data_IF_436626511417
#
_entry.id   IF_436626511417
#
_cell.length_a   1.000
_cell.length_b   1.000
_cell.length_c   1.000
_cell.angle_alpha   90.00
_cell.angle_beta   90.00
_cell.angle_gamma   90.00
#
_symmetry.space_group_name_H-M   'P 1'
#
loop_
_entity.id
_entity.type
_entity.pdbx_description
1 polymer ?
#
# COMPACT_ATOMS: atom_id res chain seq x y z
N UNK A 1 39.12 17.81 6.87
CA UNK A 1 38.25 16.33 7.86
C UNK A 1 36.50 16.60 6.54
N UNK A 2 36.25 15.26 7.26
CA UNK A 2 35.03 14.98 6.07
C UNK A 2 33.90 15.86 7.00
N UNK A 3 32.82 16.34 5.90
CA UNK A 3 31.82 17.21 6.38
C UNK A 3 31.11 16.46 7.73
N UNK A 4 30.60 16.88 8.47
CA UNK A 4 29.51 16.18 9.55
C UNK A 4 27.98 16.06 9.19
N UNK A 5 27.79 14.70 9.51
CA UNK A 5 26.53 14.49 8.53
C UNK A 5 25.55 15.43 8.74
N UNK A 6 25.18 15.89 9.40
CA UNK A 6 24.49 17.26 9.27
C UNK A 6 25.03 18.42 8.13
N UNK A 7 25.83 18.38 8.15
CA UNK A 7 26.16 19.44 7.02
C UNK A 7 26.81 18.94 5.71
N UNK A 8 26.76 17.21 5.65
CA UNK A 8 26.46 16.75 4.14
C UNK A 8 25.00 16.78 4.13
N UNK A 9 24.18 16.21 4.73
CA UNK A 9 22.41 16.64 4.36
C UNK A 9 21.89 17.53 3.85
N UNK A 10 22.68 18.87 4.42
CA UNK A 10 22.29 19.79 3.79
C UNK A 10 22.65 20.24 2.26
N UNK A 11 23.56 19.78 2.45
CA UNK A 11 24.24 20.09 0.77
C UNK A 11 23.58 19.34 -0.34
N UNK A 12 23.08 17.60 0.74
CA UNK A 12 22.22 16.74 -0.77
C UNK A 12 20.62 17.90 -1.33
N UNK A 13 20.52 17.28 -2.36
CA UNK A 13 19.01 17.23 -2.72
C UNK A 13 18.07 16.34 -2.04
N UNK A 14 16.88 16.41 -1.31
CA UNK A 14 16.21 15.60 -0.84
C UNK A 14 16.01 14.45 -1.76
N UNK A 15 15.95 14.23 -2.69
CA UNK A 15 15.66 13.24 -3.41
C UNK A 15 16.89 12.41 -4.12
N UNK A 16 18.06 13.06 -3.87
CA UNK A 16 19.25 11.93 -3.85
C UNK A 16 19.88 10.84 -2.65
N UNK A 17 19.04 10.01 -2.61
CA UNK A 17 19.17 8.90 -1.80
C UNK A 17 20.58 8.55 -1.80
N UNK A 18 20.72 8.03 -2.85
CA UNK A 18 22.99 7.79 -3.37
C UNK A 18 23.37 8.86 -2.29
N UNK A 19 23.46 9.99 -2.56
CA UNK A 19 24.38 10.75 -1.86
C UNK A 19 24.41 11.23 -0.60
N UNK A 20 22.65 10.98 0.17
CA UNK A 20 22.01 10.33 1.51
C UNK A 20 23.24 9.49 2.02
N UNK A 21 22.89 8.37 1.33
CA UNK A 21 24.02 6.93 1.81
C UNK A 21 24.94 7.28 2.00
N UNK A 22 25.74 7.63 1.01
CA UNK A 22 27.41 7.86 1.26
C UNK A 22 27.81 8.60 2.21
N UNK A 23 26.97 9.73 2.32
CA UNK A 23 27.22 10.49 4.06
C UNK A 23 27.13 9.70 4.95
N UNK A 24 25.67 8.96 5.15
CA UNK A 24 25.82 8.43 6.12
C UNK A 24 26.83 7.00 6.38
N UNK A 25 27.16 6.46 5.58
CA UNK A 25 28.29 5.30 5.68
C UNK A 25 29.77 6.28 5.56
N UNK A 26 29.76 7.66 5.50
CA UNK A 26 31.01 8.36 5.36
C UNK A 26 30.62 8.32 7.20
N UNK A 27 30.04 8.98 7.43
CA UNK A 27 29.69 9.07 9.01
C UNK A 27 29.84 8.06 10.02
N UNK A 28 29.11 7.18 9.94
CA UNK A 28 29.28 5.49 10.14
C UNK A 28 31.08 4.98 10.61
N UNK A 29 32.04 5.15 9.49
CA UNK A 29 33.02 5.15 9.53
C UNK A 29 33.77 5.78 10.91
N UNK A 30 33.46 6.35 11.32
CA UNK A 30 33.81 7.06 12.91
C UNK A 30 33.03 6.80 14.17
N UNK A 31 31.69 6.58 14.07
CA UNK A 31 31.23 6.27 15.09
C UNK A 31 30.16 4.84 14.60
N UNK A 32 30.32 3.48 14.41
CA UNK A 32 29.36 2.67 13.97
C UNK A 32 28.05 2.49 14.74
N UNK A 33 28.17 2.88 15.54
CA UNK A 33 26.77 3.13 16.72
C UNK A 33 25.77 4.32 16.52
N UNK A 34 26.59 4.88 16.11
CA UNK A 34 25.39 6.34 15.70
C UNK A 34 24.46 6.57 15.31
N UNK A 35 23.50 6.05 15.95
CA UNK A 35 21.73 6.11 15.94
C UNK A 35 21.35 6.98 14.58
N UNK A 36 21.63 8.10 14.72
CA UNK A 36 21.04 8.92 13.59
C UNK A 36 21.69 8.83 12.32
N UNK A 37 23.07 8.53 12.19
CA UNK A 37 23.57 8.16 10.81
C UNK A 37 23.05 6.51 10.72
N UNK A 38 22.89 5.55 11.66
CA UNK A 38 22.20 4.57 10.83
C UNK A 38 20.59 4.45 10.59
N UNK A 39 20.14 5.60 11.26
CA UNK A 39 18.85 6.08 10.61
C UNK A 39 18.82 6.54 8.76
N UNK A 40 19.42 7.56 9.16
CA UNK A 40 20.11 8.19 7.77
C UNK A 40 20.04 7.01 6.79
N UNK A 41 20.93 6.17 6.69
CA UNK A 41 21.21 4.96 6.42
C UNK A 41 19.96 4.13 5.73
N UNK A 42 19.41 3.57 6.68
CA UNK A 42 18.36 2.87 6.71
C UNK A 42 17.62 3.38 5.58
N UNK A 43 16.79 4.46 5.78
CA UNK A 43 15.88 5.13 5.64
C UNK A 43 16.61 5.43 3.55
N UNK A 44 17.81 5.93 3.66
CA UNK A 44 17.97 6.08 2.01
C UNK A 44 18.04 4.88 1.61
N UNK A 45 18.66 3.31 2.22
CA UNK A 45 18.30 2.15 1.86
C UNK A 45 16.99 1.89 1.17
N UNK A 46 15.92 1.95 1.98
CA UNK A 46 14.44 1.84 1.74
C UNK A 46 13.78 2.86 0.68
N UNK A 47 14.56 3.82 0.23
CA UNK A 47 14.34 4.78 -0.97
C UNK A 47 14.86 4.60 -2.07
N UNK A 48 16.18 3.87 -1.95
CA UNK A 48 16.64 3.17 -3.11
C UNK A 48 15.92 1.86 -3.39
N UNK A 49 14.84 1.51 -2.50
CA UNK A 49 14.69 0.02 -2.67
C UNK A 49 15.28 -1.17 -2.62
N UNK A 50 16.35 -0.60 -1.91
CA UNK A 50 17.46 -1.95 -1.28
C UNK A 50 17.11 -2.66 0.04
N UNK A 51 16.24 -3.67 0.25
CA UNK A 51 15.35 -3.94 1.21
C UNK A 51 16.62 -4.82 1.79
N UNK A 52 17.33 -5.90 1.06
CA UNK A 52 18.11 -6.98 1.45
C UNK A 52 19.22 -6.03 2.26
N UNK A 53 19.55 -4.82 1.59
CA UNK A 53 20.56 -4.05 2.23
C UNK A 53 20.40 -3.62 3.63
N UNK A 54 19.19 -3.22 3.58
CA UNK A 54 18.25 -2.68 5.09
C UNK A 54 18.30 -3.87 6.30
N UNK A 55 17.94 -5.11 6.08
CA UNK A 55 18.19 -6.48 6.79
C UNK A 55 19.24 -6.28 7.28
N UNK A 56 20.53 -6.52 6.09
CA UNK A 56 21.97 -7.05 5.98
C UNK A 56 22.59 -6.17 7.40
N UNK A 57 22.39 -4.64 7.50
CA UNK A 57 22.69 -3.24 7.98
C UNK A 57 21.88 -3.65 9.43
N UNK A 58 20.76 -3.94 9.37
CA UNK A 58 19.95 -3.87 10.92
C UNK A 58 20.65 -5.04 11.77
N UNK A 59 21.07 -6.20 11.25
CA UNK A 59 21.54 -7.62 11.64
C UNK A 59 22.89 -7.31 12.03
N UNK A 60 23.84 -6.52 11.15
CA UNK A 60 24.70 -5.87 11.97
C UNK A 60 24.71 -5.02 13.36
N UNK A 61 24.05 -4.61 13.74
CA UNK A 61 23.96 -3.39 14.93
C UNK A 61 23.83 -3.96 15.91
N UNK A 62 24.50 -3.86 17.38
CA UNK A 62 23.61 -4.45 18.66
C UNK A 62 22.09 -4.21 18.80
N UNK A 63 21.66 -5.16 19.76
CA UNK A 63 20.38 -5.08 20.16
C UNK A 63 19.65 -4.16 20.51
N UNK A 64 20.38 -3.53 21.41
CA UNK A 64 19.64 -2.23 21.79
C UNK A 64 19.46 -1.04 20.50
N UNK A 65 19.71 -0.63 19.90
CA UNK A 65 20.42 -0.29 18.53
C UNK A 65 18.76 -0.86 17.23
N UNK A 66 18.82 -1.97 17.33
CA UNK A 66 18.00 -3.26 16.43
C UNK A 66 16.67 -2.92 16.94
N UNK A 67 16.68 -2.80 17.73
CA UNK A 67 14.63 -2.36 18.55
C UNK A 67 13.97 -1.04 18.19
N UNK A 68 15.08 0.15 17.61
CA UNK A 68 14.69 1.08 17.51
C UNK A 68 14.23 1.09 15.74
N UNK A 69 14.46 -0.21 15.12
CA UNK A 69 14.32 -0.16 13.19
C UNK A 69 13.36 -1.10 13.13
N UNK A 70 12.41 -1.58 14.26
CA UNK A 70 11.62 -2.60 13.62
C UNK A 70 10.77 -2.36 13.09
N UNK A 71 9.99 -0.95 13.27
CA UNK A 71 9.48 -0.39 11.64
C UNK A 71 9.77 -0.46 10.19
N UNK A 72 11.16 -0.09 9.73
CA UNK A 72 11.68 -0.16 8.79
C UNK A 72 12.51 -1.88 8.69
N UNK A 73 12.35 -2.55 9.36
CA UNK A 73 13.12 -3.75 9.17
C UNK A 73 11.74 -4.58 8.77
N UNK A 74 10.76 -4.72 9.56
CA UNK A 74 9.06 -4.81 8.71
C UNK A 74 8.95 -4.29 8.06
N UNK A 75 9.19 -2.99 7.51
CA UNK A 75 8.99 -2.95 6.15
C UNK A 75 9.52 -3.71 5.04
N UNK A 76 10.64 -3.64 5.20
CA UNK A 76 11.77 -4.07 4.12
C UNK A 76 11.12 -5.71 4.30
N UNK A 77 10.72 -6.60 5.24
CA UNK A 77 10.43 -7.73 5.05
C UNK A 77 9.20 -7.42 4.14
N UNK A 78 8.10 -6.68 4.61
CA UNK A 78 6.87 -6.71 3.72
C UNK A 78 7.27 -6.82 2.42
N UNK A 79 8.09 -5.63 2.08
CA UNK A 79 8.61 -5.48 0.46
C UNK A 79 8.96 -7.00 -0.17
N UNK A 80 9.75 -7.41 0.60
CA UNK A 80 10.26 -8.73 -0.06
C UNK A 80 9.44 -9.66 0.30
N UNK A 81 8.25 -9.95 0.79
CA UNK A 81 7.34 -10.65 0.66
C UNK A 81 7.32 -11.54 1.82
N UNK A 82 8.32 -11.36 2.91
CA UNK A 82 8.77 -12.21 4.36
C UNK A 82 7.66 -11.59 5.04
N UNK A 83 6.36 -12.43 5.05
CA UNK A 83 5.01 -11.56 5.82
C UNK A 83 4.78 -12.03 7.17
N UNK A 84 5.13 -13.53 7.42
CA UNK A 84 5.17 -13.36 8.69
C UNK A 84 6.46 -13.57 9.68
N UNK A 85 7.71 -12.80 9.06
CA UNK A 85 9.03 -12.16 9.68
C UNK A 85 8.10 -11.29 9.95
N UNK A 86 7.71 -10.22 8.95
CA UNK A 86 7.46 -8.86 9.25
C UNK A 86 6.47 -8.44 10.21
N UNK A 87 5.45 -9.70 10.44
CA UNK A 87 4.04 -9.21 11.47
C UNK A 87 4.88 -10.17 12.91
N UNK A 88 5.89 -10.81 12.63
CA UNK A 88 6.44 -11.40 13.98
C UNK A 88 7.37 -9.76 14.50
N UNK A 89 8.12 -9.39 14.12
CA UNK A 89 9.12 -8.12 14.65
C UNK A 89 7.77 -7.18 14.74
N UNK A 90 6.59 -6.79 14.17
CA UNK A 90 5.74 -5.70 14.69
C UNK A 90 5.84 -6.16 16.10
N UNK A 91 5.09 -7.46 16.08
CA UNK A 91 4.21 -8.04 17.07
C UNK A 91 4.27 -8.03 18.45
N UNK A 92 6.37 -7.20 18.47
CA UNK A 92 7.02 -6.77 19.71
C UNK A 92 6.51 -5.79 19.95
N UNK A 93 6.69 -4.94 18.94
CA UNK A 93 6.66 -3.43 18.54
C UNK A 93 5.87 -2.41 19.58
N UNK A 94 6.66 -2.13 20.53
CA UNK A 94 6.21 -0.94 21.85
C UNK A 94 6.26 0.24 21.47
N UNK A 95 5.68 1.55 21.87
CA UNK A 95 4.41 1.82 21.49
C UNK A 95 3.73 1.21 20.07
N UNK A 96 2.74 0.99 20.12
CA UNK A 96 2.07 0.89 18.77
C UNK A 96 1.86 1.74 18.14
N UNK A 97 2.95 2.76 17.14
CA UNK A 97 2.36 3.86 16.69
C UNK A 97 1.14 3.67 15.31
N UNK A 98 0.43 4.78 15.00
CA UNK A 98 -0.40 4.63 13.96
C UNK A 98 0.50 4.14 12.58
N UNK A 99 1.85 4.55 12.39
CA UNK A 99 2.42 3.68 10.94
C UNK A 99 2.81 2.12 11.53
N UNK A 100 3.14 2.07 12.64
CA UNK A 100 2.99 0.40 12.93
C UNK A 100 1.93 -0.40 13.11
N UNK A 101 0.50 -0.05 13.33
CA UNK A 101 -0.65 -0.46 13.09
C UNK A 101 -1.14 -0.51 11.66
N UNK A 102 -0.87 0.76 10.43
CA UNK A 102 -1.38 0.83 9.29
C UNK A 102 -0.34 -0.46 8.34
N UNK A 103 0.89 -0.65 8.91
CA UNK A 103 2.01 -1.83 8.30
C UNK A 103 1.53 -3.15 8.92
N UNK A 104 1.14 -3.01 9.65
CA UNK A 104 0.31 -4.76 10.20
C UNK A 104 -1.01 -5.22 9.65
N UNK A 105 -2.01 -3.88 9.36
CA UNK A 105 -2.99 -3.95 8.56
C UNK A 105 -2.59 -4.50 6.66
N UNK A 106 -1.77 -3.83 6.29
CA UNK A 106 -1.00 -4.13 5.06
C UNK A 106 -0.19 -5.34 4.81
N UNK A 107 0.23 -6.04 5.75
CA UNK A 107 0.95 -7.25 5.80
C UNK A 107 -0.34 -8.17 5.89
N UNK A 108 -1.42 -8.01 7.31
CA UNK A 108 -2.22 -8.58 7.22
C UNK A 108 -3.20 -8.84 5.77
N UNK A 109 -3.40 -7.92 5.30
CA UNK A 109 -4.20 -8.19 4.04
C UNK A 109 -3.13 -8.98 2.79
N UNK A 110 -2.42 -8.08 2.80
CA UNK A 110 -0.98 -9.41 1.42
C UNK A 110 -1.21 -10.57 2.20
N UNK A 111 -0.88 -11.05 2.98
CA UNK A 111 -1.28 -12.49 3.98
C UNK A 111 -2.73 -13.10 3.80
N UNK A 112 -3.41 -12.73 2.81
CA UNK A 112 -5.08 -12.68 2.92
C UNK A 112 -5.76 -12.93 4.23
N UNK A 113 -5.12 -12.17 5.16
CA UNK A 113 -5.55 -12.61 6.57
C UNK A 113 -6.40 -11.25 6.74
N UNK A 114 -7.84 -11.10 5.88
CA UNK A 114 -8.70 -9.49 5.99
C UNK A 114 -9.45 -9.68 7.34
N UNK A 115 -9.61 -10.62 7.93
CA UNK A 115 -10.67 -10.10 9.46
C UNK A 115 -9.39 -9.03 10.36
N UNK A 116 -7.64 -10.15 10.25
CA UNK A 116 -7.34 -9.16 10.65
C UNK A 116 -6.71 -7.68 10.60
N UNK A 117 -6.94 -8.15 9.32
CA UNK A 117 -6.62 -6.28 8.32
C UNK A 117 -7.76 -5.28 8.96
N UNK A 118 -9.11 -6.10 8.95
CA UNK A 118 -10.15 -5.26 9.20
C UNK A 118 -9.82 -4.47 10.71
N UNK A 119 -9.61 -5.30 11.36
CA UNK A 119 -9.06 -5.06 12.97
C UNK A 119 -8.16 -3.92 13.09
N UNK A 120 -7.40 -3.86 12.25
CA UNK A 120 -6.10 -2.81 12.30
C UNK A 120 -6.18 -1.66 11.98
N UNK A 121 -7.19 -1.26 10.82
CA UNK A 121 -7.83 -0.46 10.16
C UNK A 121 -8.84 0.11 10.85
N UNK A 122 -9.45 -0.19 11.60
CA UNK A 122 -10.72 0.03 12.54
C UNK A 122 -10.12 0.28 13.81
N UNK A 123 -9.39 0.18 14.26
CA UNK A 123 -8.63 0.54 15.51
C UNK A 123 -7.80 1.93 15.44
N UNK A 124 -7.46 2.18 14.04
CA UNK A 124 -7.19 3.56 13.81
C UNK A 124 -8.29 4.45 14.22
N UNK A 125 -7.63 5.81 15.09
CA UNK A 125 -8.46 6.75 15.23
C UNK A 125 -9.25 7.10 13.69
N UNK A 126 -10.58 7.47 13.89
CA UNK A 126 -11.27 8.51 12.84
C UNK A 126 -10.74 10.18 12.86
N UNK A 127 -9.61 10.07 13.05
CA UNK A 127 -8.97 11.33 13.01
C UNK A 127 -8.24 11.93 11.68
N UNK A 128 -9.16 12.68 10.75
CA UNK A 128 -9.07 12.42 9.02
C UNK A 128 -8.79 11.76 8.50
N UNK A 129 -9.53 10.81 8.42
CA UNK A 129 -9.25 9.58 7.03
C UNK A 129 -8.62 10.14 6.35
N UNK A 130 -7.49 9.66 6.09
CA UNK A 130 -6.96 10.22 4.85
C UNK A 130 -7.14 8.79 3.41
N UNK A 131 -7.46 9.53 2.35
CA UNK A 131 -8.45 8.94 1.50
C UNK A 131 -7.03 7.57 1.33
N UNK A 132 -6.39 7.27 1.89
CA UNK A 132 -5.80 6.31 1.79
C UNK A 132 -6.42 5.34 2.71
N UNK A 133 -6.22 5.48 3.86
CA UNK A 133 -6.96 4.72 4.78
C UNK A 133 -8.67 3.99 4.63
N UNK A 134 -9.34 4.76 4.01
CA UNK A 134 -10.73 4.69 3.63
C UNK A 134 -10.33 3.70 2.13
N UNK A 135 -9.25 3.91 1.29
CA UNK A 135 -9.46 2.97 0.54
C UNK A 135 -8.88 1.52 0.78
N UNK A 136 -7.89 0.94 1.89
CA UNK A 136 -7.42 0.44 2.00
C UNK A 136 -8.74 -0.35 3.33
N UNK A 137 -9.55 -0.01 3.90
CA UNK A 137 -10.75 -0.01 4.54
C UNK A 137 -11.79 -0.75 3.35
N UNK A 138 -11.93 -0.51 2.22
CA UNK A 138 -12.76 -0.98 1.51
C UNK A 138 -12.05 -1.80 0.73
N UNK A 139 -11.07 -1.93 0.49
CA UNK A 139 -10.58 -3.33 -0.40
C UNK A 139 -10.24 -4.36 0.62
N UNK A 140 -10.33 -4.53 1.82
CA UNK A 140 -10.58 -5.32 3.25
C UNK A 140 -11.85 -5.92 2.95
N UNK A 141 -13.12 -4.51 2.68
CA UNK A 141 -14.42 -4.94 2.74
C UNK A 141 -14.97 -6.25 1.54
N UNK A 142 -14.26 -5.64 0.40
CA UNK A 142 -14.20 -6.47 -0.97
C UNK A 142 -13.89 -7.78 -0.97
N UNK A 143 -13.08 -8.09 -0.41
CA UNK A 143 -12.33 -9.49 -0.24
C UNK A 143 -13.01 -10.31 0.92
N UNK A 144 -13.18 -9.78 2.33
CA UNK A 144 -14.46 -9.84 3.29
C UNK A 144 -16.02 -10.65 2.70
N UNK A 145 -16.41 -10.22 2.03
CA UNK A 145 -17.46 -10.39 1.18
C UNK A 145 -17.72 -11.67 0.04
N UNK A 146 -16.12 -11.56 -0.72
CA UNK A 146 -16.15 -12.74 -1.17
C UNK A 146 -15.85 -14.16 -0.29
N UNK A 147 -15.43 -13.88 1.13
CA UNK A 147 -15.38 -14.54 1.75
C UNK A 147 -16.61 -15.00 3.08
N UNK A 148 -17.50 -14.30 2.19
CA UNK A 148 -18.85 -14.34 2.83
C UNK A 148 -19.39 -13.71 4.27
N UNK A 149 -18.19 -12.80 4.73
CA UNK A 149 -18.08 -12.26 6.14
C UNK A 149 -18.26 -10.55 5.42
N UNK A 150 -18.56 -10.44 4.98
CA UNK A 150 -18.39 -8.69 3.91
C UNK A 150 -19.78 -8.04 5.07
N UNK A 151 -19.24 -7.14 6.01
CA UNK A 151 -20.57 -6.30 6.52
C UNK A 151 -21.40 -5.20 5.77
N UNK A 152 -22.63 -5.08 5.99
CA UNK A 152 -23.31 -3.86 4.67
C UNK A 152 -22.47 -2.55 5.65
N UNK A 153 -22.13 -2.63 6.81
CA UNK A 153 -21.96 -1.27 7.78
C UNK A 153 -21.15 -0.04 6.93
N UNK A 154 -20.80 -0.30 6.09
CA UNK A 154 -19.63 0.81 5.88
C UNK A 154 -20.26 1.14 4.64
N UNK A 155 -20.86 0.90 3.91
CA UNK A 155 -20.75 0.90 2.31
C UNK A 155 -21.76 1.93 1.61
N UNK A 156 -20.86 3.05 1.08
CA UNK A 156 -21.48 4.10 0.49
C UNK A 156 -22.23 5.65 1.33
N UNK A 157 -21.42 6.19 1.65
CA UNK A 157 -21.89 7.58 1.78
C UNK A 157 -21.12 7.86 0.24
N UNK A 158 -22.39 8.46 -0.56
CA UNK A 158 -21.56 8.68 -2.22
C UNK A 158 -20.96 9.86 -1.95
N UNK A 159 -20.44 10.67 -0.92
CA UNK A 159 -19.60 11.39 -0.51
C UNK A 159 -18.33 11.11 -0.31
N UNK A 160 -18.22 9.96 -0.03
CA UNK A 160 -16.93 9.28 0.27
C UNK A 160 -16.48 9.03 -0.52
N UNK A 161 -17.37 8.60 -1.92
CA UNK A 161 -16.23 8.01 -3.45
C UNK A 161 -16.05 9.27 -3.53
N UNK A 162 -14.56 9.81 -3.32
CA UNK A 162 -13.58 10.41 -3.98
C UNK A 162 -12.59 10.27 -4.62
N UNK A 163 -12.08 8.79 -4.78
CA UNK A 163 -10.83 8.09 -5.45
C UNK A 163 -11.89 6.87 -6.53
N UNK A 164 -10.95 6.42 -7.86
CA UNK A 164 -11.58 5.91 -8.13
C UNK A 164 -11.61 4.25 -7.77
N UNK A 165 -10.54 3.93 -6.51
CA UNK A 165 -10.31 2.93 -6.04
C UNK A 165 -11.32 2.40 -5.35
N UNK A 166 -11.88 3.41 -4.40
CA UNK A 166 -13.02 3.11 -3.68
C UNK A 166 -14.50 2.61 -4.55
N UNK A 167 -14.36 3.35 -5.48
CA UNK A 167 -15.57 2.95 -6.57
C UNK A 167 -15.49 1.19 -6.88
N UNK A 168 -13.97 1.26 -7.17
CA UNK A 168 -13.45 0.01 -7.56
C UNK A 168 -14.11 -1.34 -6.62
N UNK A 169 -13.56 -1.23 -5.55
CA UNK A 169 -13.76 -2.25 -4.14
C UNK A 169 -15.36 -2.28 -3.91
N UNK A 170 -15.49 -1.18 -3.81
CA UNK A 170 -16.71 -0.72 -3.38
C UNK A 170 -18.17 -1.53 -4.63
N UNK A 171 -17.53 -1.69 -6.23
CA UNK A 171 -18.13 -2.55 -6.98
C UNK A 171 -17.42 -3.72 -6.78
N UNK A 172 -16.61 -4.68 -6.53
CA UNK A 172 -16.07 -5.78 -6.01
C UNK A 172 -17.02 -6.46 -4.83
N UNK A 173 -16.86 -5.65 -4.05
CA UNK A 173 -18.45 -5.85 -2.50
C UNK A 173 -19.49 -6.26 -3.13
N UNK A 174 -20.06 -5.17 -4.32
CA UNK A 174 -21.64 -5.56 -4.52
C UNK A 174 -21.15 -6.95 -5.82
N UNK A 175 -20.56 -7.08 -6.01
CA UNK A 175 -20.30 -8.68 -7.11
C UNK A 175 -20.48 -9.56 -5.97
N UNK A 176 -19.79 -9.45 -4.92
CA UNK A 176 -19.45 -11.00 -4.34
C UNK A 176 -21.07 -10.81 -2.87
N UNK A 177 -21.41 -10.38 -2.95
CA UNK A 177 -23.43 -9.63 -2.67
C UNK A 177 -24.02 -10.35 -4.09
N UNK A 178 -23.55 -10.47 -5.02
CA UNK A 178 -24.72 -10.85 -6.18
C UNK A 178 -25.59 -9.50 -6.86
N UNK A 179 -24.99 -8.49 -6.25
CA UNK A 179 -25.87 -6.82 -6.32
C UNK A 179 -24.88 -6.42 -7.90
N UNK A 180 -25.48 -7.26 -9.05
CA UNK A 180 -24.55 -7.05 -10.61
C UNK A 180 -24.89 -5.48 -10.63
N UNK A 181 -26.30 -5.11 -11.12
CA UNK A 181 -26.36 -3.59 -11.32
C UNK A 181 -25.96 -2.66 -10.70
N UNK A 182 -26.11 -2.74 -9.45
CA UNK A 182 -25.10 -1.83 -8.51
C UNK A 182 -23.69 -2.12 -8.79
N UNK A 183 -22.66 -2.93 -8.82
CA UNK A 183 -21.71 -3.18 -9.14
C UNK A 183 -21.26 -2.35 -10.55
N UNK A 184 -22.38 -2.76 -11.81
CA UNK A 184 -21.65 -2.27 -12.86
C UNK A 184 -21.91 -0.82 -12.94
N UNK A 185 -23.11 -0.02 -12.48
CA UNK A 185 -22.79 1.59 -12.03
C UNK A 185 -21.93 1.88 -11.11
N UNK A 186 -21.12 0.86 -9.96
CA UNK A 186 -19.87 1.49 -9.20
C UNK A 186 -18.62 1.39 -10.30
N UNK A 187 -18.83 0.39 -11.37
CA UNK A 187 -17.08 0.24 -12.08
C UNK A 187 -17.59 1.61 -13.55
N UNK A 188 -18.75 2.09 -13.98
CA UNK A 188 -18.90 3.19 -14.61
C UNK A 188 -18.41 4.39 -13.78
N UNK A 189 -18.34 4.09 -12.33
CA UNK A 189 -18.31 5.56 -12.04
C UNK A 189 -16.78 5.41 -11.67
N UNK A 190 -16.09 4.14 -11.27
CA UNK A 190 -14.96 4.03 -11.28
C UNK A 190 -13.88 4.33 -12.70
N UNK A 191 -14.25 3.93 -13.63
CA UNK A 191 -13.99 4.45 -14.67
C UNK A 191 -13.60 5.51 -15.08
N UNK A 192 -14.86 6.56 -14.75
CA UNK A 192 -14.75 7.61 -15.13
C UNK A 192 -13.90 8.57 -14.31
N UNK A 193 -13.97 8.44 -13.02
CA UNK A 193 -13.01 9.13 -12.10
C UNK A 193 -11.58 8.69 -12.64
N UNK A 194 -11.29 7.81 -12.71
CA UNK A 194 -9.62 7.26 -13.50
C UNK A 194 -9.82 8.04 -14.45
N UNK A 195 -10.17 8.21 -15.67
CA UNK A 195 -10.25 8.84 -16.82
C UNK A 195 -10.11 10.31 -16.99
N UNK A 196 -10.77 10.78 -15.83
CA UNK A 196 -10.46 12.39 -15.12
C UNK A 196 -9.07 12.57 -14.30
N UNK A 197 -8.40 11.63 -13.77
CA UNK A 197 -7.75 12.10 -13.30
C UNK A 197 -6.50 12.85 -13.80
N UNK A 198 -6.25 13.99 -13.63
CA UNK A 198 -4.67 15.11 -14.41
C UNK A 198 -3.32 14.29 -14.42
N UNK A 199 -3.03 13.67 -12.82
CA UNK A 199 -1.96 13.25 -12.68
C UNK A 199 -1.19 12.34 -13.36
N UNK A 200 -1.81 11.44 -14.24
CA UNK A 200 -1.94 10.51 -14.25
C UNK A 200 -1.13 10.49 -16.02
N UNK A 201 0.14 9.83 -16.79
CA UNK A 201 0.03 9.35 -18.04
C UNK A 201 -0.85 8.88 -18.59
N UNK A 202 -0.94 9.23 -19.93
CA UNK A 202 -2.20 7.94 -20.35
C UNK A 202 -1.72 6.22 -20.59
N UNK A 203 -0.78 5.92 -20.30
CA UNK A 203 -0.09 4.46 -20.19
C UNK A 203 -0.58 3.90 -18.76
N UNK A 204 -0.10 5.19 -18.05
CA UNK A 204 -0.62 4.64 -16.43
C UNK A 204 -2.31 4.57 -16.40
N UNK A 205 -2.90 5.53 -16.82
CA UNK A 205 -4.71 5.19 -16.87
C UNK A 205 -4.63 3.81 -17.37
N UNK A 206 -4.20 3.33 -18.59
CA UNK A 206 -4.78 2.73 -19.20
C UNK A 206 -4.40 1.58 -18.28
N UNK A 207 -3.23 1.09 -17.56
CA UNK A 207 -2.98 0.54 -16.39
C UNK A 207 -4.05 0.10 -15.49
N UNK A 208 -4.37 1.32 -14.69
CA UNK A 208 -5.59 1.37 -13.81
C UNK A 208 -7.16 0.87 -14.85
N UNK A 209 -7.08 1.11 -15.98
CA UNK A 209 -8.55 0.89 -16.32
C UNK A 209 -8.32 -0.61 -16.56
N UNK A 210 -7.86 -1.40 -16.58
CA UNK A 210 -7.62 -3.21 -17.00
C UNK A 210 -8.36 -3.61 -15.77
N UNK A 211 -8.16 -3.73 -14.96
CA UNK A 211 -8.67 -4.32 -14.00
C UNK A 211 -10.43 -4.09 -13.65
N UNK A 212 -10.63 -2.54 -13.93
CA UNK A 212 -11.69 -2.28 -13.67
C UNK A 212 -12.72 -2.54 -15.28
N UNK A 213 -12.44 -2.88 -16.02
CA UNK A 213 -12.63 -2.96 -17.60
C UNK A 213 -12.76 -4.71 -17.69
N UNK A 214 -12.10 -5.47 -16.88
CA UNK A 214 -12.18 -6.71 -16.77
C UNK A 214 -13.61 -7.09 -15.85
N UNK A 215 -13.68 -5.97 -14.79
CA UNK A 215 -14.97 -6.74 -14.02
C UNK A 215 -15.94 -5.96 -14.47
N UNK A 216 -15.98 -5.10 -15.28
CA UNK A 216 -17.27 -4.71 -16.19
C UNK A 216 -17.38 -5.99 -17.44
N UNK A 217 -16.66 -6.10 -17.91
CA UNK A 217 -17.02 -7.58 -18.55
C UNK A 217 -17.49 -9.13 -17.79
N UNK A 218 -16.95 -9.33 -16.65
CA UNK A 218 -17.64 -10.06 -15.53
C UNK A 218 -19.19 -9.81 -15.52
N UNK A 219 -19.57 -8.55 -15.16
CA UNK A 219 -21.11 -8.48 -14.57
C UNK A 219 -21.83 -8.24 -15.59
N UNK A 220 -21.51 -7.85 -17.03
CA UNK A 220 -22.20 -7.48 -18.16
C UNK A 220 -22.35 -9.11 -18.71
N UNK A 221 -21.51 -10.35 -18.67
CA UNK A 221 -21.37 -11.69 -18.95
C UNK A 221 -22.78 -11.88 -18.13
N UNK A 222 -22.32 -11.98 -16.65
CA UNK A 222 -23.51 -12.64 -15.41
C UNK A 222 -24.97 -11.96 -15.75
N UNK A 223 -24.96 -10.77 -16.27
CA UNK A 223 -26.16 -10.33 -16.79
C UNK A 223 -26.63 -10.43 -18.06
N UNK A 224 -26.25 -11.15 -19.15
CA UNK A 224 -26.61 -11.69 -19.97
C UNK A 224 -26.54 -10.51 -20.93
N UNK A 225 -25.44 -9.72 -20.67
CA UNK A 225 -25.32 -9.07 -21.84
C UNK A 225 -23.99 -8.80 -22.38
N UNK A 226 -23.68 -9.97 -22.94
CA UNK A 226 -22.89 -10.81 -23.99
C UNK A 226 -22.16 -9.86 -25.13
N UNK A 227 -23.21 -9.12 -26.11
CA UNK A 227 -22.17 -8.35 -27.04
C UNK A 227 -21.64 -7.42 -26.61
N UNK A 228 -22.18 -6.17 -24.76
CA UNK A 228 -21.61 -5.56 -24.69
C UNK A 228 -19.82 -5.77 -23.57
N UNK A 229 -20.58 -7.25 -22.95
CA UNK A 229 -18.93 -7.99 -22.55
C UNK A 229 -17.74 -8.10 -23.89
N UNK A 230 -18.18 -8.46 -25.20
CA UNK A 230 -17.55 -8.74 -26.33
C UNK A 230 -16.59 -7.22 -26.41
N UNK A 231 -17.88 -6.23 -26.60
CA UNK A 231 -17.31 -4.81 -26.80
C UNK A 231 -15.82 -4.61 -26.43
N UNK A 232 -16.38 -4.52 -24.69
CA UNK A 232 -15.05 -4.24 -23.83
C UNK A 232 -14.18 -5.24 -23.45
N UNK A 233 -14.36 -6.59 -23.92
CA UNK A 233 -13.14 -7.58 -23.94
C UNK A 233 -11.84 -7.36 -25.08
N UNK A 234 -12.56 -6.43 -26.28
CA UNK A 234 -11.95 -6.10 -27.45
C UNK A 234 -11.51 -4.48 -27.12
N UNK A 235 -11.48 -4.05 -25.98
CA UNK A 235 -10.73 -2.60 -25.53
C UNK A 235 -9.31 -3.23 -25.06
N UNK A 236 -9.65 -4.39 -23.92
CA UNK A 236 -8.72 -5.28 -23.19
C UNK A 236 -7.59 -5.57 -24.01
N UNK A 237 -7.07 -5.07 -25.07
CA UNK A 237 -5.80 -5.59 -26.41
C UNK A 237 -4.43 -5.54 -25.13
N UNK A 238 -4.21 -6.45 -24.47
CA UNK A 238 -3.23 -6.23 -23.65
C UNK A 238 -1.76 -6.25 -24.20
N UNK A 239 -1.13 -5.31 -24.34
CA UNK A 239 0.41 -5.23 -24.97
C UNK A 239 1.44 -6.59 -24.36
N UNK A 240 1.30 -7.67 -25.27
CA UNK A 240 2.68 -8.75 -24.75
C UNK A 240 3.68 -7.80 -24.45
#
# INVERSE_FOLDING_TARGET
>A
MAPSLAAALKAATLNDHEAILDAANASLKTSKNDTFANHTRIVALLKLDRFEDVLRTVSGLGENIKSQFSLETAYAMYKLGQLDDAAQVLSTCTPKTEAVQQLEGQIAYRAERFEDAWKMYNSLEDGNYSDDLYINKTAVLAQLGWQGKGSDCCVANPKTIIAFEVAYNLACLQISKGNLMSALHLLQVSKKLCDELDDLSDEEKQSELVPILIQQVYVYSRLGFIERAKELQELLVLSE
#
